data_IF_766610875525
#
_entry.id   IF_766610875525
#
_cell.length_a   1.000
_cell.length_b   1.000
_cell.length_c   1.000
_cell.angle_alpha   90.00
_cell.angle_beta   90.00
_cell.angle_gamma   90.00
#
_symmetry.space_group_name_H-M   'P 1'
#
loop_
_entity.id
_entity.type
_entity.pdbx_description
1 polymer ?
#
# COMPACT_ATOMS: atom_id res chain seq x y z
N UNK A 1 14.52 78.71 44.12
CA UNK A 1 14.13 77.28 44.18
C UNK A 1 14.13 76.87 43.19
N UNK A 2 14.26 75.18 42.85
CA UNK A 2 14.43 74.74 41.59
C UNK A 2 13.11 73.42 41.58
N UNK A 3 12.60 73.58 40.77
CA UNK A 3 11.19 72.17 41.09
C UNK A 3 11.96 71.18 40.35
N UNK A 4 11.69 69.75 41.77
CA UNK A 4 11.98 68.17 40.74
C UNK A 4 10.89 67.46 40.05
N UNK A 5 11.41 67.70 38.86
CA UNK A 5 10.61 66.58 37.81
C UNK A 5 11.01 65.55 38.37
N UNK A 6 9.75 64.52 39.05
CA UNK A 6 9.67 63.36 39.03
C UNK A 6 9.77 62.37 37.65
N UNK A 7 10.83 61.76 37.20
CA UNK A 7 10.35 61.08 35.95
C UNK A 7 10.15 59.28 36.21
N UNK A 8 8.93 59.02 35.89
CA UNK A 8 8.09 57.77 36.21
C UNK A 8 9.02 56.82 35.28
N UNK A 9 9.61 55.77 35.87
CA UNK A 9 10.41 54.49 35.18
C UNK A 9 9.03 53.73 34.74
N UNK A 10 9.29 53.18 33.47
CA UNK A 10 7.70 52.35 33.31
C UNK A 10 9.19 51.53 33.01
N UNK A 11 8.57 50.27 33.52
CA UNK A 11 8.91 48.48 33.60
C UNK A 11 8.23 48.16 32.44
N UNK A 12 8.59 48.13 31.57
CA UNK A 12 8.08 46.96 30.43
C UNK A 12 8.33 45.49 30.79
N UNK A 13 7.56 44.56 31.41
CA UNK A 13 7.40 42.98 31.46
C UNK A 13 7.52 42.62 30.42
N UNK A 14 8.40 42.24 29.78
CA UNK A 14 8.27 40.89 28.89
C UNK A 14 6.78 39.70 28.91
N UNK A 15 5.98 40.12 27.88
CA UNK A 15 4.87 38.82 27.79
C UNK A 15 5.74 37.84 26.84
N UNK A 16 6.49 36.38 27.42
CA UNK A 16 6.54 35.94 27.17
C UNK A 16 5.54 34.57 26.45
N UNK A 17 5.21 34.32 25.39
CA UNK A 17 3.86 33.62 24.72
C UNK A 17 4.66 31.92 24.42
N UNK A 18 4.34 31.78 25.09
CA UNK A 18 4.66 29.97 25.65
C UNK A 18 3.80 29.80 24.49
N UNK A 19 4.50 28.91 23.21
CA UNK A 19 4.29 28.02 21.95
C UNK A 19 3.96 26.67 22.83
N UNK A 20 2.61 26.49 23.22
CA UNK A 20 2.53 24.71 23.28
C UNK A 20 2.51 23.76 22.35
N UNK A 21 3.58 23.12 22.17
CA UNK A 21 4.00 22.55 21.70
C UNK A 21 3.07 21.26 21.61
N UNK A 22 2.02 20.69 20.50
CA UNK A 22 1.00 19.73 21.14
C UNK A 22 2.04 18.57 20.34
N UNK A 23 1.96 17.53 21.27
CA UNK A 23 2.59 16.05 20.92
C UNK A 23 1.20 15.51 20.68
N UNK A 24 0.86 15.12 19.57
CA UNK A 24 -0.32 14.55 19.60
C UNK A 24 0.13 13.22 19.58
N UNK A 25 -0.38 12.63 20.88
CA UNK A 25 -0.43 11.02 20.77
C UNK A 25 -0.19 9.74 19.77
N UNK A 26 0.78 9.10 19.56
CA UNK A 26 0.87 8.55 18.73
C UNK A 26 -0.52 7.32 18.38
N UNK A 27 -1.30 7.16 16.91
CA UNK A 27 -2.40 6.69 17.01
C UNK A 27 -1.99 5.59 17.36
N UNK A 28 -3.16 4.67 18.43
CA UNK A 28 -3.42 3.19 18.82
C UNK A 28 -3.18 2.51 17.54
N UNK A 29 -1.94 1.51 17.35
CA UNK A 29 -2.15 0.31 16.31
C UNK A 29 -2.84 -0.75 16.76
N UNK A 30 -4.14 -0.95 16.00
CA UNK A 30 -4.70 -2.61 16.25
C UNK A 30 -3.75 -3.76 16.14
N UNK A 31 -4.05 -4.82 16.76
CA UNK A 31 -3.61 -5.98 16.44
C UNK A 31 -3.86 -6.40 14.87
N UNK A 32 -2.52 -7.33 14.70
CA UNK A 32 -2.29 -7.93 13.68
C UNK A 32 -3.78 -8.75 13.09
N UNK A 33 -3.86 -9.00 12.20
CA UNK A 33 -4.90 -10.16 11.19
C UNK A 33 -4.23 -10.73 10.44
N UNK A 34 -3.54 -12.09 10.56
CA UNK A 34 -3.41 -12.94 9.72
C UNK A 34 -4.64 -12.81 8.18
N UNK A 35 -4.19 -12.81 7.27
CA UNK A 35 -4.54 -13.22 6.23
C UNK A 35 -4.19 -14.34 4.86
N UNK A 36 -3.41 -15.48 5.90
CA UNK A 36 -2.69 -16.47 4.89
C UNK A 36 -3.08 -17.34 5.24
N UNK A 37 -4.27 -17.22 5.11
CA UNK A 37 -5.12 -18.80 4.80
C UNK A 37 -6.53 -18.51 3.91
N UNK A 38 -7.03 -19.56 3.02
CA UNK A 38 -8.39 -19.36 2.17
C UNK A 38 -9.62 -18.60 2.88
N UNK A 39 -9.91 -19.15 3.77
CA UNK A 39 -11.11 -18.34 4.44
C UNK A 39 -10.99 -16.89 5.40
N UNK A 40 -10.48 -16.23 4.62
CA UNK A 40 -9.96 -14.91 5.33
C UNK A 40 -10.33 -14.25 3.27
N UNK A 41 -10.57 -14.95 2.58
CA UNK A 41 -10.72 -14.32 1.13
C UNK A 41 -12.36 -14.62 0.90
N UNK A 42 -12.72 -13.73 -0.39
CA UNK A 42 -14.04 -14.04 -0.99
C UNK A 42 -14.17 -15.06 -2.07
N UNK A 43 -14.84 -16.20 -1.76
CA UNK A 43 -15.01 -17.47 -2.37
C UNK A 43 -13.70 -17.26 -3.65
N UNK A 44 -11.93 -17.87 -2.79
CA UNK A 44 -11.17 -18.18 -4.04
C UNK A 44 -11.45 -18.89 -4.77
N UNK A 45 -10.67 -18.77 -5.89
CA UNK A 45 -10.82 -19.37 -7.46
C UNK A 45 -10.18 -20.88 -6.75
N UNK A 46 -10.50 -22.03 -7.16
CA UNK A 46 -9.82 -23.31 -6.61
C UNK A 46 -8.87 -23.56 -7.62
N UNK A 47 -7.93 -22.57 -8.27
CA UNK A 47 -6.59 -22.40 -8.45
C UNK A 47 -5.59 -21.80 -7.43
N UNK A 48 -6.30 -21.12 -6.29
CA UNK A 48 -5.33 -20.94 -5.11
C UNK A 48 -5.50 -22.48 -4.29
N UNK A 49 -4.10 -22.44 -3.61
CA UNK A 49 -3.70 -23.77 -3.22
C UNK A 49 -2.97 -22.88 -1.83
N UNK A 50 -2.83 -23.67 -0.65
CA UNK A 50 -2.20 -23.25 0.42
C UNK A 50 -0.81 -24.65 -0.07
N UNK A 51 0.20 -23.84 0.61
CA UNK A 51 1.38 -24.49 0.39
C UNK A 51 2.80 -24.74 1.34
N UNK A 52 3.49 -25.25 2.05
CA UNK A 52 4.43 -25.31 2.70
C UNK A 52 6.11 -25.01 2.63
N UNK A 53 6.02 -25.18 1.03
CA UNK A 53 7.59 -24.57 0.36
C UNK A 53 6.97 -24.29 -1.03
N UNK A 54 7.69 -23.24 -1.50
CA UNK A 54 7.03 -22.92 -3.14
C UNK A 54 8.75 -22.18 -3.50
N UNK A 55 8.87 -22.51 -4.65
CA UNK A 55 10.51 -22.29 -5.10
C UNK A 55 10.02 -22.04 -7.39
N UNK A 56 11.07 -21.47 -7.55
CA UNK A 56 11.00 -21.37 -9.06
C UNK A 56 11.06 -22.75 -9.50
N UNK A 57 10.51 -23.06 -10.78
CA UNK A 57 10.75 -24.13 -11.50
C UNK A 57 12.31 -24.09 -11.96
N UNK A 58 12.97 -25.30 -11.30
CA UNK A 58 14.34 -25.48 -11.97
C UNK A 58 14.36 -25.10 -13.43
N UNK A 59 13.40 -25.99 -14.18
CA UNK A 59 13.36 -26.32 -15.99
C UNK A 59 12.75 -24.89 -16.78
N UNK A 60 11.41 -24.27 -15.70
CA UNK A 60 10.83 -23.67 -16.31
C UNK A 60 10.47 -22.21 -15.79
N UNK A 61 11.79 -21.36 -15.80
CA UNK A 61 12.00 -20.28 -14.63
C UNK A 61 10.59 -19.29 -14.79
N UNK A 62 9.56 -19.67 -15.64
CA UNK A 62 8.51 -18.47 -15.53
C UNK A 62 7.37 -19.53 -14.83
N UNK A 63 7.42 -19.98 -13.94
CA UNK A 63 6.60 -21.25 -13.37
C UNK A 63 7.44 -21.36 -11.93
N UNK A 64 6.37 -21.41 -10.79
CA UNK A 64 6.15 -22.00 -9.59
C UNK A 64 5.84 -23.39 -9.32
N UNK A 65 7.04 -23.95 -8.62
CA UNK A 65 6.75 -25.26 -8.05
C UNK A 65 6.31 -25.19 -6.78
N UNK A 66 5.23 -25.88 -5.81
CA UNK A 66 4.77 -25.42 -4.64
C UNK A 66 4.63 -27.13 -4.01
N UNK A 67 5.00 -27.33 -3.09
CA UNK A 67 4.41 -28.55 -2.17
C UNK A 67 3.22 -27.80 -1.52
N UNK A 68 2.18 -28.96 -1.17
CA UNK A 68 1.07 -28.50 -1.40
C UNK A 68 1.11 -28.42 0.79
N UNK A 69 0.71 -27.51 1.26
CA UNK A 69 0.58 -27.06 2.43
C UNK A 69 -0.29 -26.46 3.03
N UNK A 70 0.28 -25.34 3.93
CA UNK A 70 -1.21 -24.45 5.24
C UNK A 70 -0.46 -23.42 5.35
N UNK A 71 0.38 -22.47 5.19
CA UNK A 71 1.67 -20.96 5.48
C UNK A 71 2.04 -20.53 4.14
N UNK A 72 1.71 -20.85 2.69
CA UNK A 72 2.00 -20.08 1.62
C UNK A 72 0.77 -19.95 0.56
N UNK A 73 -0.03 -18.83 0.45
CA UNK A 73 -0.64 -18.77 -0.56
C UNK A 73 -0.39 -18.72 -2.10
N UNK A 74 -0.56 -19.73 -2.92
CA UNK A 74 -0.33 -19.78 -4.30
C UNK A 74 -0.75 -19.59 -5.90
N UNK A 75 -1.17 -18.77 -6.68
CA UNK A 75 -2.45 -18.90 -7.27
C UNK A 75 -2.17 -19.86 -8.92
N UNK A 76 -1.74 -21.16 -8.53
CA UNK A 76 -1.33 -21.72 -9.52
C UNK A 76 -0.14 -21.91 -10.06
N UNK A 77 0.43 -22.58 -10.64
CA UNK A 77 1.65 -22.55 -11.57
C UNK A 77 1.93 -21.62 -12.61
N UNK A 78 0.96 -21.89 -13.10
CA UNK A 78 0.48 -20.34 -14.38
C UNK A 78 0.13 -19.34 -13.96
N UNK A 79 -0.22 -19.30 -12.51
CA UNK A 79 -1.02 -17.65 -12.46
C UNK A 79 -2.04 -17.50 -13.23
N UNK A 80 -3.08 -18.05 -12.92
CA UNK A 80 -4.66 -17.73 -13.69
C UNK A 80 -5.83 -17.87 -12.50
N UNK A 81 -5.28 -17.46 -11.30
CA UNK A 81 -6.53 -17.78 -10.88
C UNK A 81 -6.80 -16.29 -10.47
N UNK A 82 -8.33 -16.16 -9.86
CA UNK A 82 -9.05 -15.29 -9.83
C UNK A 82 -8.23 -14.13 -8.71
N UNK A 83 -8.17 -12.54 -8.86
CA UNK A 83 -8.00 -12.09 -7.69
C UNK A 83 -8.37 -12.45 -6.31
N UNK A 84 -7.58 -12.38 -4.80
CA UNK A 84 -8.20 -12.31 -3.66
C UNK A 84 -8.68 -11.32 -3.59
N UNK A 85 -9.79 -11.42 -2.88
CA UNK A 85 -10.58 -9.75 -2.28
C UNK A 85 -11.10 -10.32 -0.56
N UNK A 86 -10.37 -9.71 0.40
CA UNK A 86 -10.41 -9.81 1.54
C UNK A 86 -11.95 -9.77 2.11
N UNK A 87 -12.29 -10.55 2.97
CA UNK A 87 -13.85 -10.68 3.39
C UNK A 87 -14.00 -9.61 4.15
N UNK A 88 -13.02 -9.30 5.10
CA UNK A 88 -13.28 -7.52 6.25
C UNK A 88 -12.55 -6.42 5.01
N UNK A 89 -13.40 -5.81 5.52
CA UNK A 89 -13.11 -4.45 4.64
C UNK A 89 -12.29 -3.22 5.46
N UNK A 90 -11.54 -2.71 4.92
CA UNK A 90 -10.40 -1.65 5.65
C UNK A 90 -10.55 -0.35 5.21
N UNK A 91 -10.55 0.81 5.89
CA UNK A 91 -9.87 2.20 6.10
C UNK A 91 -8.52 2.25 5.95
N UNK A 92 -8.04 3.06 6.81
CA UNK A 92 -7.00 3.18 7.57
C UNK A 92 -6.48 1.92 7.88
N UNK A 93 -5.20 1.26 7.20
CA UNK A 93 -4.33 0.14 7.63
C UNK A 93 -2.71 -0.35 7.34
N UNK A 94 -2.66 -0.45 8.02
CA UNK A 94 -1.35 -0.85 7.94
C UNK A 94 -0.88 -2.57 7.16
N UNK A 95 -0.22 -2.79 6.40
CA UNK A 95 -0.34 -3.80 5.65
C UNK A 95 1.04 -4.51 5.35
N UNK A 96 1.37 -5.60 5.71
CA UNK A 96 2.50 -7.03 5.24
C UNK A 96 2.40 -7.95 4.63
N UNK A 97 2.99 -7.65 3.41
CA UNK A 97 2.94 -8.90 2.40
C UNK A 97 4.79 -9.24 2.21
N UNK A 98 4.59 -10.87 2.37
CA UNK A 98 6.03 -11.15 1.69
C UNK A 98 5.34 -12.14 0.86
N UNK A 99 6.31 -11.82 -0.33
CA UNK A 99 5.39 -12.42 -1.65
C UNK A 99 6.88 -12.59 -2.85
N UNK A 100 6.77 -14.16 -3.59
CA UNK A 100 7.76 -14.22 -4.27
C UNK A 100 7.34 -15.15 -6.01
N UNK A 101 7.85 -14.14 -6.88
CA UNK A 101 7.63 -14.53 -8.49
C UNK A 101 8.59 -15.02 -9.41
N UNK A 102 8.41 -15.99 -10.25
CA UNK A 102 9.20 -16.39 -11.36
C UNK A 102 9.50 -14.88 -12.47
N UNK A 103 10.33 -15.33 -12.82
CA UNK A 103 10.76 -14.56 -13.87
C UNK A 103 9.71 -14.11 -14.84
N UNK A 104 9.35 -12.98 -15.45
CA UNK A 104 8.92 -12.36 -16.23
C UNK A 104 7.12 -12.27 -15.45
N UNK A 105 7.09 -12.23 -14.31
CA UNK A 105 5.11 -12.63 -13.66
C UNK A 105 4.82 -11.20 -13.10
N UNK A 106 3.97 -11.03 -13.18
CA UNK A 106 3.44 -9.69 -12.83
C UNK A 106 1.85 -9.98 -11.84
N UNK A 107 1.56 -9.21 -10.80
CA UNK A 107 1.14 -9.56 -9.74
C UNK A 107 0.84 -7.81 -9.14
N UNK A 108 -0.14 -7.75 -8.35
CA UNK A 108 -0.05 -6.59 -7.25
C UNK A 108 -1.16 -6.62 -5.82
N UNK A 109 -0.77 -5.64 -4.91
CA UNK A 109 -1.42 -5.22 -3.64
C UNK A 109 -2.07 -4.11 -3.92
N UNK A 110 -3.63 -4.55 -3.85
CA UNK A 110 -4.42 -3.56 -4.03
C UNK A 110 -5.21 -2.96 -2.95
N UNK A 111 -4.93 -1.27 -2.11
CA UNK A 111 -5.98 -0.82 -1.30
C UNK A 111 -7.17 -0.71 -1.72
N UNK A 112 -8.57 -1.12 -0.60
CA UNK A 112 -9.43 -0.99 -1.00
C UNK A 112 -9.90 -1.41 -1.79
N UNK A 113 -9.31 -2.97 -2.86
CA UNK A 113 -9.21 -2.96 -4.67
C UNK A 113 -9.32 -2.41 -5.37
N UNK A 114 -8.64 -0.84 -4.98
CA UNK A 114 -8.34 0.45 -6.12
C UNK A 114 -7.23 0.72 -6.08
N UNK A 115 -6.40 1.07 -5.12
CA UNK A 115 -4.92 1.35 -5.18
C UNK A 115 -4.01 0.84 -4.68
N UNK A 116 -3.29 0.44 -6.10
CA UNK A 116 -2.42 -0.77 -6.33
C UNK A 116 -0.62 -0.16 -6.21
N UNK A 117 -0.32 -1.22 -5.77
CA UNK A 117 1.23 -0.81 -5.78
C UNK A 117 1.70 -2.54 -6.42
N UNK A 118 2.27 -1.86 -7.07
CA UNK A 118 2.81 -2.38 -8.69
C UNK A 118 3.56 -4.09 -7.91
N UNK A 119 3.24 -5.50 -8.11
CA UNK A 119 4.40 -6.90 -8.42
C UNK A 119 4.80 -6.93 -9.76
N UNK A 120 5.65 -7.14 -9.86
CA UNK A 120 6.41 -6.61 -11.44
C UNK A 120 7.97 -7.65 -11.25
N UNK A 121 8.24 -8.20 -12.33
CA UNK A 121 9.58 -9.05 -12.30
C UNK A 121 10.64 -7.83 -13.10
N UNK A 122 10.95 -6.53 -12.41
CA UNK A 122 11.63 -5.54 -12.21
C UNK A 122 13.29 -5.39 -12.20
N UNK A 123 13.67 -6.74 -11.62
CA UNK A 123 14.97 -6.77 -11.20
C UNK A 123 16.01 -6.33 -12.62
N UNK A 124 16.94 -5.49 -11.68
CA UNK A 124 17.61 -4.81 -12.81
C UNK A 124 17.85 -3.90 -13.16
N UNK A 125 16.02 -2.95 -13.37
CA UNK A 125 15.46 -1.88 -13.59
C UNK A 125 16.68 -0.51 -13.41
N UNK A 126 17.20 0.11 -14.00
CA UNK A 126 17.96 1.14 -13.70
C UNK A 126 16.86 2.71 -13.25
N UNK A 127 16.27 2.42 -13.98
CA UNK A 127 14.89 3.99 -14.21
C UNK A 127 13.65 3.26 -13.77
N UNK A 128 13.24 2.90 -12.62
CA UNK A 128 11.93 2.21 -12.42
C UNK A 128 10.66 3.29 -13.09
N UNK A 129 9.70 2.70 -13.46
CA UNK A 129 8.49 3.42 -13.63
C UNK A 129 7.04 3.18 -12.78
N UNK A 130 6.31 3.84 -12.82
CA UNK A 130 4.94 3.45 -12.44
C UNK A 130 4.59 2.32 -12.46
N UNK A 131 4.41 1.59 -13.27
CA UNK A 131 4.34 0.33 -13.95
C UNK A 131 5.12 -0.56 -13.60
N UNK A 132 6.80 -0.34 -12.62
CA UNK A 132 7.34 -1.30 -12.18
C UNK A 132 6.72 -1.68 -10.90
N UNK A 133 8.04 -2.77 -10.39
CA UNK A 133 7.65 -3.11 -8.96
C UNK A 133 8.13 -2.63 -8.10
N UNK A 134 6.96 -2.38 -7.05
CA UNK A 134 6.82 -1.03 -5.99
C UNK A 134 6.48 0.19 -6.68
N UNK A 135 6.10 0.13 -7.58
CA UNK A 135 5.34 1.67 -7.80
C UNK A 135 3.84 1.49 -7.63
N UNK A 136 3.18 2.90 -7.54
CA UNK A 136 1.76 3.37 -7.72
C UNK A 136 1.50 3.35 -9.10
N UNK A 137 0.55 2.38 -9.31
CA UNK A 137 0.50 1.82 -10.68
C UNK A 137 -0.75 2.77 -11.45
N UNK A 138 0.20 3.21 -12.79
CA UNK A 138 -0.67 4.30 -13.99
C UNK A 138 -2.30 4.03 -13.61
N UNK A 139 -2.90 5.08 -14.10
CA UNK A 139 -4.47 4.93 -14.80
C UNK A 139 -4.28 4.39 -15.89
N UNK A 140 -5.18 3.45 -16.89
CA UNK A 140 -5.12 2.93 -18.00
C UNK A 140 -6.61 2.65 -18.17
N UNK A 141 -6.98 2.52 -19.52
CA UNK A 141 -7.83 2.26 -20.43
C UNK A 141 -7.86 1.43 -21.36
N UNK A 142 -9.15 0.38 -21.56
CA UNK A 142 -8.72 -0.39 -22.66
C UNK A 142 -9.40 -0.26 -23.90
N UNK A 143 -9.81 0.99 -24.27
CA UNK A 143 -10.17 1.14 -25.51
C UNK A 143 -9.36 2.40 -26.02
N UNK A 144 -8.66 2.66 -27.42
CA UNK A 144 -9.43 1.76 -28.41
C UNK A 144 -8.62 0.22 -28.16
N UNK A 145 -7.40 0.39 -27.45
CA UNK A 145 -6.85 -0.66 -27.26
C UNK A 145 -5.80 -0.68 -25.58
N UNK A 146 -5.28 -1.51 -24.67
CA UNK A 146 -4.98 -1.21 -23.23
C UNK A 146 -3.68 -0.30 -23.61
N UNK A 147 -3.83 0.72 -22.61
CA UNK A 147 -2.70 2.07 -22.29
C UNK A 147 -2.92 2.59 -21.60
N UNK A 148 -1.85 3.23 -20.81
CA UNK A 148 -1.94 4.13 -19.66
C UNK A 148 -2.32 5.33 -19.94
N UNK A 149 -2.90 6.05 -19.13
CA UNK A 149 -3.43 7.83 -19.27
C UNK A 149 -2.62 8.61 -18.58
N UNK A 150 -1.45 8.07 -17.67
CA UNK A 150 -0.42 9.10 -16.83
C UNK A 150 0.68 7.84 -16.99
N UNK A 151 1.69 8.21 -16.64
CA UNK A 151 2.91 7.55 -15.50
C UNK A 151 2.84 6.58 -14.33
N UNK A 152 1.81 6.89 -13.47
CA UNK A 152 2.01 6.71 -12.12
C UNK A 152 2.56 6.99 -11.74
N UNK A 153 3.16 6.60 -10.17
CA UNK A 153 4.21 7.34 -9.72
C UNK A 153 5.61 5.96 -9.17
N UNK A 154 6.37 6.56 -9.74
CA UNK A 154 7.45 5.34 -9.68
C UNK A 154 8.04 5.22 -8.52
N UNK A 155 8.39 4.21 -7.55
CA UNK A 155 9.49 3.58 -6.71
C UNK A 155 10.55 4.84 -6.96
N UNK A 156 10.96 5.35 -5.50
CA UNK A 156 12.58 6.18 -5.51
C UNK A 156 13.17 5.26 -5.75
N UNK A 157 13.65 3.90 -5.40
CA UNK A 157 14.54 3.45 -5.76
C UNK A 157 13.93 1.96 -6.01
N UNK A 158 14.70 0.94 -7.25
CA UNK A 158 14.17 -0.53 -7.80
C UNK A 158 15.13 -0.92 -6.03
N UNK A 159 14.01 -1.77 -5.53
CA UNK A 159 14.74 -2.66 -4.83
C UNK A 159 14.35 -3.92 -4.66
N UNK A 160 13.59 -4.02 -5.90
CA UNK A 160 13.75 -5.41 -6.74
C UNK A 160 14.45 -6.43 -6.19
N UNK A 161 14.28 -8.01 -5.60
CA UNK A 161 15.26 -8.87 -5.96
C UNK A 161 14.79 -9.51 -7.12
N UNK A 162 16.28 -10.63 -7.12
CA UNK A 162 15.94 -11.42 -8.31
C UNK A 162 14.76 -12.48 -7.92
N UNK A 163 13.89 -12.35 -8.96
CA UNK A 163 13.02 -14.05 -9.93
C UNK A 163 13.06 -15.03 -8.32
N UNK A 164 12.30 -15.48 -8.31
CA UNK A 164 12.58 -16.60 -6.83
C UNK A 164 13.20 -16.71 -5.75
N UNK A 165 13.64 -15.26 -4.80
CA UNK A 165 13.97 -14.60 -3.85
C UNK A 165 12.62 -14.01 -2.95
N UNK A 166 12.33 -14.51 -1.46
CA UNK A 166 11.14 -13.78 -0.99
C UNK A 166 11.74 -12.17 -0.81
N UNK A 167 10.24 -11.45 -1.39
CA UNK A 167 10.39 -9.99 -0.80
C UNK A 167 9.12 -9.68 -0.10
N UNK A 168 9.60 -8.00 0.18
CA UNK A 168 8.74 -7.76 1.34
C UNK A 168 8.36 -6.32 1.46
N UNK A 169 6.76 -6.22 1.66
CA UNK A 169 6.37 -4.59 0.94
C UNK A 169 5.77 -4.60 2.53
N UNK A 170 5.59 -3.42 2.89
CA UNK A 170 4.74 -2.90 3.97
C UNK A 170 4.44 -1.43 4.00
N UNK A 171 2.86 -1.64 3.65
CA UNK A 171 2.22 -0.39 3.33
C UNK A 171 1.17 0.22 4.60
N UNK A 172 1.14 1.97 5.01
CA UNK A 172 0.63 2.36 5.59
C UNK A 172 -0.27 3.35 4.48
N UNK A 173 -1.15 3.15 4.54
CA UNK A 173 -2.52 3.44 4.09
C UNK A 173 -3.42 4.23 4.69
N UNK A 174 -3.78 5.47 4.17
CA UNK A 174 -4.80 6.46 4.26
C UNK A 174 -6.14 6.17 3.72
N UNK A 175 -6.91 6.03 3.75
CA UNK A 175 -8.63 6.24 2.98
C UNK A 175 -8.89 7.40 2.76
N UNK A 176 -9.34 7.45 1.61
CA UNK A 176 -10.18 8.67 1.14
C UNK A 176 -11.27 9.25 2.46
N UNK A 177 -11.12 10.23 2.49
CA UNK A 177 -12.72 10.95 3.10
C UNK A 177 -13.82 11.53 2.39
N UNK A 178 -14.86 11.14 3.12
CA UNK A 178 -15.89 11.75 2.40
C UNK A 178 -16.88 12.16 3.58
N UNK A 179 -17.81 13.50 3.36
CA UNK A 179 -18.95 13.93 4.36
C UNK A 179 -20.05 12.72 4.37
N UNK A 180 -20.89 13.76 4.89
CA UNK A 180 -22.39 12.99 5.46
C UNK A 180 -23.26 13.14 3.98
N UNK A 181 -22.67 13.89 2.85
CA UNK A 181 -23.21 13.31 1.85
C UNK A 181 -22.77 12.59 1.14
N UNK A 182 -21.48 11.86 1.23
CA UNK A 182 -20.94 11.35 0.43
C UNK A 182 -20.28 11.68 -0.48
N UNK A 183 -19.74 13.30 -0.67
CA UNK A 183 -18.65 13.66 -1.25
C UNK A 183 -17.52 13.48 -0.89
N UNK A 184 -16.47 13.39 -1.75
CA UNK A 184 -15.03 13.43 -1.42
C UNK A 184 -14.19 14.92 -0.83
N UNK A 185 -14.36 14.24 0.61
CA UNK A 185 -13.29 15.72 1.31
C UNK A 185 -11.71 15.74 1.29
N UNK A 186 -11.27 14.37 1.07
CA UNK A 186 -9.34 13.86 1.29
C UNK A 186 -9.29 12.89 0.06
N UNK A 187 -8.30 13.15 -0.04
CA UNK A 187 -7.94 11.78 -1.34
C UNK A 187 -7.74 10.36 -0.55
N UNK A 188 -7.20 9.79 -1.05
CA UNK A 188 -6.47 8.12 -0.41
C UNK A 188 -4.94 8.75 -0.27
N UNK A 189 -3.95 8.32 0.41
CA UNK A 189 -2.42 8.58 0.50
C UNK A 189 -1.76 6.89 0.97
N UNK A 190 -0.48 6.75 0.24
CA UNK A 190 0.17 5.66 0.30
C UNK A 190 1.66 6.92 1.74
N UNK A 191 1.00 6.75 2.95
CA UNK A 191 1.91 7.37 4.21
C UNK A 191 3.02 6.92 3.84
N UNK A 192 3.45 5.46 3.61
CA UNK A 192 4.88 5.23 3.43
C UNK A 192 4.47 3.77 2.81
N UNK A 193 5.35 3.77 1.55
CA UNK A 193 5.54 2.17 1.16
C UNK A 193 7.21 1.75 1.77
N UNK A 194 7.35 0.83 1.95
CA UNK A 194 8.78 0.53 2.51
C UNK A 194 8.83 -1.02 1.42
N UNK A 195 9.80 -1.40 0.43
CA UNK A 195 9.88 -2.76 -0.21
C UNK A 195 11.12 -3.25 -0.05
N UNK A 196 11.74 -4.17 0.62
CA UNK A 196 13.21 -5.13 0.89
C UNK A 196 13.52 -3.92 1.52
N UNK A 197 12.98 -3.05 2.99
CA UNK A 197 13.61 -2.49 3.58
C UNK A 197 14.02 -1.09 2.98
N UNK A 198 13.85 -0.79 1.86
CA UNK A 198 14.17 0.86 1.11
C UNK A 198 12.41 1.16 1.52
N UNK A 199 12.59 2.48 1.77
CA UNK A 199 11.04 3.03 1.53
C UNK A 199 11.57 4.10 -0.05
N UNK A 200 10.09 3.23 -0.60
CA UNK A 200 9.82 3.60 -2.28
C UNK A 200 8.70 4.85 -2.14
N UNK A 201 7.65 4.74 -1.12
CA UNK A 201 7.25 5.90 -1.26
C UNK A 201 7.07 6.69 0.40
N UNK A 202 6.86 7.65 0.31
CA UNK A 202 6.78 8.29 1.48
C UNK A 202 5.85 9.73 1.06
N UNK A 203 4.17 9.77 1.97
CA UNK A 203 3.29 10.66 1.75
C UNK A 203 3.03 10.63 0.35
N UNK A 204 2.47 10.18 -0.33
CA UNK A 204 2.30 10.09 -1.68
C UNK A 204 0.62 10.07 -1.64
N UNK A 205 0.00 11.06 -2.00
CA UNK A 205 -1.24 11.72 -2.66
C UNK A 205 -1.98 10.44 -3.74
N UNK A 206 -3.19 9.45 -3.80
CA UNK A 206 -3.77 8.84 -4.58
C UNK A 206 -5.36 9.62 -5.06
N UNK A 207 -5.19 10.65 -6.08
CA UNK A 207 -5.97 11.42 -5.97
C UNK A 207 -7.48 10.47 -6.63
N UNK A 208 -7.02 9.64 -7.30
CA UNK A 208 -8.21 8.25 -7.83
C UNK A 208 -7.68 7.29 -7.39
N UNK A 209 -8.59 5.86 -7.76
CA UNK A 209 -8.13 4.78 -7.71
C UNK A 209 -7.17 4.60 -9.22
N UNK A 210 -6.10 3.29 -9.55
CA UNK A 210 -5.15 3.10 -10.26
C UNK A 210 -6.07 2.33 -10.95
N UNK A 211 -4.79 2.08 -12.24
CA UNK A 211 -5.42 0.63 -13.04
C UNK A 211 -6.59 1.50 -14.12
N UNK A 212 -7.17 0.43 -14.75
CA UNK A 212 -8.78 0.42 -15.00
C UNK A 212 -9.66 0.64 -14.06
N UNK A 213 -9.25 0.56 -12.87
CA UNK A 213 -10.32 1.33 -11.59
C UNK A 213 -10.67 2.29 -11.82
N UNK A 214 -9.40 3.32 -11.96
CA UNK A 214 -9.23 4.76 -12.00
C UNK A 214 -11.23 5.56 -12.05
N UNK A 215 -12.03 5.15 -12.77
CA UNK A 215 -13.18 5.50 -12.46
C UNK A 215 -14.37 5.19 -11.93
N UNK A 216 -13.71 3.85 -10.65
CA UNK A 216 -14.52 3.25 -9.95
C UNK A 216 -15.19 4.24 -8.37
N UNK A 217 -16.11 4.01 -8.47
CA UNK A 217 -16.63 4.67 -7.20
C UNK A 217 -15.49 4.34 -5.93
N UNK A 218 -15.10 5.45 -5.23
CA UNK A 218 -13.93 4.91 -3.85
C UNK A 218 -14.97 5.07 -2.70
N UNK A 219 -14.43 4.42 -1.63
CA UNK A 219 -15.02 4.23 -0.14
C UNK A 219 -14.22 4.95 0.73
N UNK A 220 -15.02 4.93 1.88
CA UNK A 220 -13.96 5.18 2.85
C UNK A 220 -13.38 3.51 3.61
N UNK A 221 -13.85 2.36 3.27
CA UNK A 221 -13.39 1.28 3.53
C UNK A 221 -13.69 0.16 2.61
N UNK A 222 -12.40 -0.44 2.47
CA UNK A 222 -12.67 -1.89 1.37
C UNK A 222 -11.66 -2.89 1.22
N UNK A 223 -11.58 -4.02 0.36
CA UNK A 223 -10.92 -4.98 0.85
C UNK A 223 -9.74 -5.11 0.14
N UNK A 224 -8.83 -6.01 1.18
CA UNK A 224 -7.63 -6.06 0.47
C UNK A 224 -7.61 -6.83 -0.58
N UNK A 225 -6.99 -6.69 -1.61
CA UNK A 225 -6.82 -7.35 -3.22
C UNK A 225 -5.81 -7.66 -3.35
N UNK A 226 -5.17 -9.35 -3.21
CA UNK A 226 -3.95 -9.63 -3.81
C UNK A 226 -4.61 -10.47 -5.78
N UNK A 227 -3.86 -9.71 -6.45
CA UNK A 227 -3.72 -9.92 -8.01
C UNK A 227 -3.64 -11.67 -8.47
N UNK A 228 -4.54 -12.17 -8.88
CA UNK A 228 -4.16 -13.32 -9.64
C UNK A 228 -4.06 -14.07 -10.35
N UNK A 229 -4.47 -12.83 -11.57
CA UNK A 229 -4.21 -13.28 -12.89
C UNK A 229 -3.78 -12.95 -13.93
N UNK A 230 -2.67 -12.33 -13.49
CA UNK A 230 -1.63 -11.61 -14.19
C UNK A 230 -0.14 -12.65 -14.75
N UNK A 231 0.76 -13.42 -13.75
CA UNK A 231 1.61 -14.25 -13.88
C UNK A 231 1.40 -15.18 -12.35
N UNK A 232 2.52 -16.29 -12.32
CA UNK A 232 2.66 -16.92 -10.89
C UNK A 232 3.43 -15.81 -10.26
N UNK A 233 2.34 -16.35 -9.01
CA UNK A 233 2.76 -15.67 -7.36
C UNK A 233 2.54 -16.59 -6.11
N UNK A 234 3.58 -16.16 -4.85
CA UNK A 234 3.23 -16.82 -3.69
C UNK A 234 2.98 -15.68 -3.16
N UNK A 235 2.47 -15.50 -2.09
CA UNK A 235 2.35 -14.97 -1.03
C UNK A 235 2.46 -15.30 0.62
N UNK A 236 3.03 -15.04 1.59
CA UNK A 236 2.96 -15.42 2.84
C UNK A 236 3.28 -14.42 4.03
N UNK A 237 2.97 -14.68 4.94
CA UNK A 237 2.81 -13.57 6.24
C UNK A 237 2.00 -12.06 5.60
N UNK A 238 0.99 -12.49 5.05
CA UNK A 238 -0.17 -11.32 4.64
C UNK A 238 -0.54 -11.34 5.88
N UNK A 239 -0.59 -10.24 6.40
CA UNK A 239 -1.46 -9.42 7.59
C UNK A 239 -1.74 -7.83 7.48
N UNK A 240 -2.96 -7.81 8.00
CA UNK A 240 -3.24 -6.22 8.06
C UNK A 240 -3.52 -6.01 9.07
N UNK A 241 -3.59 -4.76 9.79
CA UNK A 241 -3.86 -3.86 11.48
C UNK A 241 -4.62 -2.63 10.66
N UNK A 242 -5.34 -2.34 11.45
CA UNK A 242 -6.33 -1.12 11.26
C UNK A 242 -4.98 0.06 11.57
N UNK A 243 -5.28 1.49 11.58
CA UNK A 243 -4.32 2.58 12.62
C UNK A 243 -5.08 3.94 12.41
N UNK A 244 -5.35 4.15 13.26
CA UNK A 244 -5.95 5.86 13.36
C UNK A 244 -4.73 6.94 12.74
N UNK A 245 -5.11 7.18 11.73
CA UNK A 245 -4.14 8.49 11.49
C UNK A 245 -3.86 9.37 12.34
N UNK A 246 -2.78 10.39 13.42
CA UNK A 246 -3.15 11.20 13.96
C UNK A 246 -3.96 12.33 13.48
N UNK A 247 -5.28 12.84 14.13
CA UNK A 247 -6.57 13.82 13.25
C UNK A 247 -5.59 15.14 13.41
N UNK A 248 -5.14 15.99 11.91
CA UNK A 248 -4.57 17.08 12.72
C UNK A 248 -6.00 17.92 13.19
N UNK A 249 -5.49 18.38 14.97
CA UNK A 249 -6.46 19.21 15.29
C UNK A 249 -6.01 20.65 14.75
N UNK A 250 -7.41 20.87 14.23
CA UNK A 250 -7.65 22.25 13.10
C UNK A 250 -8.57 22.21 12.06
N UNK A 251 -9.48 21.48 12.04
CA UNK A 251 -10.70 21.69 10.87
C UNK A 251 -12.27 21.61 11.87
#
# INVERSE_FOLDING_TARGET
MPAFTRIRSFLLTPLILAVAVSTAAPAEKGDWIDLTNLDSWRKPDMLWMLADSVAVDAEKPKLLSAKAGKSILVNGAKGRARDLLSQRAFGDVEVHVEFLIPKGSNSGVKLQGLYEIQILDSFGVKQPKGSDCGGIYPRAEFKPKYHYIDEGVPPRVNACKKPGEWQTLDIVFQAPRFDADGKKTANARFVKVTFNGEVIHDNVEAATPTGHAWRRKEMAKGPLLLQGDHGPVAFRNVRVRPFAAARKNGE
#
